data_IF_277755598089
#
_entry.id   IF_277755598089
#
_cell.length_a   1.000
_cell.length_b   1.000
_cell.length_c   1.000
_cell.angle_alpha   90.00
_cell.angle_beta   90.00
_cell.angle_gamma   90.00
#
_symmetry.space_group_name_H-M   'P 1'
#
loop_
_entity.id
_entity.type
_entity.pdbx_description
1 polymer ?
#
# COMPACT_ATOMS: atom_id res chain seq x y z
N UNK A 1 -18.38 -11.91 28.16
CA UNK A 1 -16.85 -11.78 27.74
C UNK A 1 -16.87 -12.79 26.84
N UNK A 2 -17.40 -12.72 25.31
CA UNK A 2 -18.07 -13.53 24.27
C UNK A 2 -17.55 -12.46 23.21
N UNK A 3 -16.73 -12.75 21.91
CA UNK A 3 -16.81 -13.88 21.06
C UNK A 3 -15.56 -13.24 20.18
N UNK A 4 -14.24 -14.51 20.64
CA UNK A 4 -13.52 -14.01 20.02
C UNK A 4 -13.04 -15.20 18.56
N UNK A 5 -13.44 -15.12 17.75
CA UNK A 5 -13.08 -15.55 16.13
C UNK A 5 -13.73 -16.85 16.05
N UNK A 6 -15.22 -16.98 15.51
CA UNK A 6 -15.35 -18.86 15.03
C UNK A 6 -14.61 -18.95 13.98
N UNK A 7 -13.45 -18.30 13.22
CA UNK A 7 -12.64 -18.37 12.31
C UNK A 7 -11.74 -18.87 12.66
N UNK A 8 -11.23 -18.85 13.63
CA UNK A 8 -10.27 -19.28 13.92
C UNK A 8 -10.13 -21.38 14.48
N UNK A 9 -11.03 -21.28 15.64
CA UNK A 9 -11.83 -22.10 16.06
C UNK A 9 -12.24 -23.82 14.91
N UNK A 10 -12.79 -22.95 13.71
CA UNK A 10 -13.10 -24.03 12.52
C UNK A 10 -11.62 -24.49 11.69
N UNK A 11 -10.18 -23.60 11.62
CA UNK A 11 -9.55 -23.81 11.26
C UNK A 11 -8.48 -24.80 11.90
N UNK A 12 -8.30 -24.42 13.31
CA UNK A 12 -6.96 -24.67 14.41
C UNK A 12 -7.21 -25.76 15.24
N UNK A 13 -8.18 -25.75 15.45
CA UNK A 13 -9.12 -26.62 17.12
C UNK A 13 -8.70 -25.71 17.65
N UNK A 14 -9.25 -26.06 19.30
CA UNK A 14 -9.17 -25.39 20.48
C UNK A 14 -7.92 -24.53 20.96
N UNK A 15 -7.81 -23.33 21.05
CA UNK A 15 -6.75 -22.66 21.29
C UNK A 15 -6.10 -23.11 22.53
N UNK A 16 -5.25 -23.65 22.56
CA UNK A 16 -4.66 -24.19 24.15
C UNK A 16 -3.44 -23.66 24.77
N UNK A 17 -2.71 -22.52 24.01
CA UNK A 17 -1.60 -21.63 24.39
C UNK A 17 -1.95 -20.20 23.94
N UNK A 18 -1.59 -19.44 24.77
CA UNK A 18 -1.05 -17.80 24.62
C UNK A 18 -0.33 -17.61 23.85
N UNK A 19 0.34 -18.26 23.26
CA UNK A 19 1.70 -18.31 22.42
C UNK A 19 1.04 -18.19 21.13
N UNK A 20 -0.18 -19.03 20.53
CA UNK A 20 -0.37 -19.04 18.92
C UNK A 20 -1.65 -17.95 18.97
N UNK A 21 -1.69 -16.65 19.74
CA UNK A 21 -1.86 -15.61 18.98
C UNK A 21 -0.83 -15.20 17.42
N UNK A 22 -1.50 -15.34 16.18
CA UNK A 22 -1.30 -15.13 14.90
C UNK A 22 -1.23 -13.59 15.01
N UNK A 23 0.07 -13.19 14.78
CA UNK A 23 0.62 -11.36 14.62
C UNK A 23 -0.77 -10.60 13.84
N UNK A 24 -1.41 -11.74 12.88
CA UNK A 24 -2.80 -10.75 12.29
C UNK A 24 -3.93 -10.47 13.35
N UNK A 25 -4.38 -11.11 14.87
CA UNK A 25 -4.87 -11.06 15.37
C UNK A 25 -4.01 -9.63 16.38
N UNK A 26 -2.93 -9.84 16.40
CA UNK A 26 -2.52 -8.40 17.05
C UNK A 26 -2.55 -7.17 16.10
N UNK A 27 -2.19 -7.28 14.91
CA UNK A 27 -2.64 -6.65 14.38
C UNK A 27 -3.99 -5.79 13.68
N UNK A 28 -4.86 -6.68 13.92
CA UNK A 28 -6.55 -6.06 13.85
C UNK A 28 -6.47 -5.17 15.22
N UNK A 29 -6.06 -5.91 16.56
CA UNK A 29 -5.80 -5.10 18.18
C UNK A 29 -5.24 -3.92 17.72
N UNK A 30 -4.07 -3.63 17.41
CA UNK A 30 -3.39 -2.67 17.43
C UNK A 30 -4.25 -2.03 16.13
N UNK A 31 -4.78 -1.91 15.22
CA UNK A 31 -5.12 -1.07 14.49
C UNK A 31 -6.64 -0.31 15.02
N UNK A 32 -7.00 -0.80 16.27
CA UNK A 32 -7.41 -0.55 16.89
C UNK A 32 -7.42 0.16 18.19
N UNK A 33 -6.28 -0.33 19.03
CA UNK A 33 -5.38 0.52 20.05
C UNK A 33 -4.64 1.37 19.67
N UNK A 34 -4.03 1.52 18.54
CA UNK A 34 -2.50 2.02 18.65
C UNK A 34 -2.55 2.73 16.95
N UNK A 35 -2.96 3.29 15.87
CA UNK A 35 -3.48 3.54 14.76
C UNK A 35 -1.87 3.40 14.02
N UNK A 36 -1.12 3.86 14.98
CA UNK A 36 0.57 4.26 14.65
C UNK A 36 1.25 2.96 13.84
N UNK A 37 1.07 1.79 14.80
CA UNK A 37 1.90 0.54 14.15
C UNK A 37 1.02 -0.06 12.96
N UNK A 38 -0.24 0.37 12.56
CA UNK A 38 -1.00 0.05 11.36
C UNK A 38 -0.71 1.02 10.17
N UNK A 39 -0.44 2.26 10.82
CA UNK A 39 0.28 3.39 9.48
C UNK A 39 1.44 2.84 10.06
N UNK A 40 2.39 2.71 10.45
CA UNK A 40 3.94 1.90 9.80
C UNK A 40 4.00 0.78 9.36
N UNK A 41 2.98 -0.02 9.12
CA UNK A 41 2.86 -1.14 8.30
C UNK A 41 2.22 -0.84 7.00
N UNK A 42 1.58 0.03 7.20
CA UNK A 42 0.64 0.36 5.69
C UNK A 42 2.53 0.82 4.94
N UNK A 43 2.99 1.94 5.00
CA UNK A 43 4.10 2.54 5.01
C UNK A 43 5.43 1.87 4.60
N UNK A 44 5.36 0.72 5.63
CA UNK A 44 6.41 -0.69 5.05
C UNK A 44 6.03 -1.20 4.09
N UNK A 45 4.82 -1.60 3.61
CA UNK A 45 4.35 -2.19 2.70
C UNK A 45 4.25 -1.54 1.36
N UNK A 46 3.88 0.00 1.70
CA UNK A 46 3.98 0.26 0.49
C UNK A 46 5.68 0.28 -0.29
N UNK A 47 6.48 0.89 0.85
CA UNK A 47 8.01 0.65 0.07
C UNK A 47 8.22 0.08 -0.76
N UNK A 48 8.06 -1.76 0.21
CA UNK A 48 8.25 -2.86 -1.11
C UNK A 48 7.62 -2.68 -1.87
N UNK A 49 6.32 -2.87 -1.83
CA UNK A 49 5.86 -3.05 -3.09
C UNK A 49 7.04 -1.55 -4.19
N UNK A 50 7.33 -0.57 -3.84
CA UNK A 50 7.54 0.38 -4.41
C UNK A 50 9.16 -0.59 -5.37
N UNK A 51 9.84 -0.91 -4.10
CA UNK A 51 11.18 -1.50 -4.49
C UNK A 51 11.07 -3.00 -5.46
N UNK A 52 9.84 -3.58 -5.30
CA UNK A 52 9.26 -4.74 -6.21
C UNK A 52 9.20 -4.47 -7.75
N UNK A 53 8.58 -3.28 -7.19
CA UNK A 53 8.29 -2.56 -9.08
C UNK A 53 9.14 -2.17 -9.77
N UNK A 54 10.31 -1.69 -9.08
CA UNK A 54 11.68 -1.13 -9.85
C UNK A 54 12.39 -1.84 -9.68
N UNK A 55 12.71 -2.97 -8.97
CA UNK A 55 13.63 -4.21 -9.51
C UNK A 55 12.89 -5.00 -10.83
N UNK A 56 11.71 -5.38 -11.08
CA UNK A 56 10.85 -5.92 -12.18
C UNK A 56 10.97 -5.22 -12.91
N UNK A 57 10.76 -4.14 -13.14
CA UNK A 57 10.64 -2.92 -14.15
C UNK A 57 11.95 -2.12 -14.53
N UNK A 58 13.83 -2.13 -13.82
CA UNK A 58 14.05 -2.05 -14.24
C UNK A 58 15.32 -1.86 -15.46
N UNK A 59 14.69 -2.59 -15.91
CA UNK A 59 15.03 -2.89 -17.40
C UNK A 59 14.32 -2.27 -18.68
N UNK A 60 13.15 -1.86 -18.32
CA UNK A 60 12.05 -1.02 -19.41
C UNK A 60 10.98 0.00 -18.68
N UNK A 61 12.07 1.14 -18.76
CA UNK A 61 11.66 2.26 -18.24
C UNK A 61 10.56 2.70 -18.47
N UNK A 62 9.68 2.00 -19.42
CA UNK A 62 7.89 2.50 -20.08
C UNK A 62 7.66 1.79 -18.89
N UNK A 63 7.80 0.57 -18.43
CA UNK A 63 6.95 -0.42 -17.75
C UNK A 63 7.29 0.85 -16.24
N UNK A 64 8.09 0.94 -15.78
CA UNK A 64 8.00 1.55 -14.65
C UNK A 64 7.71 2.71 -14.22
N UNK A 65 7.25 3.39 -15.35
CA UNK A 65 6.71 4.74 -15.38
C UNK A 65 4.72 4.09 -15.42
N UNK A 66 4.49 3.13 -16.05
CA UNK A 66 3.06 2.60 -16.19
C UNK A 66 2.93 2.12 -14.58
N UNK A 67 3.72 1.35 -14.20
CA UNK A 67 3.76 0.64 -12.38
C UNK A 67 3.29 1.73 -11.50
N UNK A 68 4.27 3.16 -11.44
CA UNK A 68 4.02 4.12 -10.69
C UNK A 68 2.67 4.86 -11.08
N UNK A 69 2.15 4.99 -12.37
CA UNK A 69 0.80 5.14 -12.60
C UNK A 69 -0.20 4.90 -12.07
N UNK A 70 -0.10 3.23 -12.03
CA UNK A 70 -1.12 2.01 -11.66
C UNK A 70 -1.22 2.28 -10.38
N UNK A 71 0.03 2.07 -9.49
CA UNK A 71 -0.15 2.03 -8.14
C UNK A 71 -0.56 3.68 -7.91
N UNK A 72 -0.43 4.61 -8.08
CA UNK A 72 -0.91 5.92 -7.55
C UNK A 72 -2.12 5.84 -8.21
N UNK A 73 -2.85 5.57 -9.23
CA UNK A 73 -4.21 5.38 -9.39
C UNK A 73 -5.04 4.40 -8.36
N UNK A 74 -4.40 3.01 -7.99
CA UNK A 74 -5.08 2.10 -7.16
C UNK A 74 -5.14 3.27 -5.84
N UNK A 75 -4.21 3.89 -5.13
CA UNK A 75 -4.07 4.31 -4.24
C UNK A 75 -5.21 5.52 -4.01
N UNK A 76 -5.22 6.33 -4.95
CA UNK A 76 -6.15 7.39 -4.78
C UNK A 76 -7.85 6.72 -5.02
N UNK A 77 -8.20 5.68 -5.80
CA UNK A 77 -9.41 5.06 -5.94
C UNK A 77 -9.64 4.36 -4.52
N UNK A 78 -8.34 3.70 -3.77
CA UNK A 78 -8.86 3.68 -1.99
C UNK A 78 -9.20 4.36 -1.86
N UNK A 79 -8.38 5.66 -1.61
CA UNK A 79 -8.80 7.20 -0.38
C UNK A 79 -10.09 7.35 -0.80
N UNK A 80 -10.80 7.40 -2.50
CA UNK A 80 -11.99 7.74 -2.65
C UNK A 80 -13.27 6.94 -1.99
N UNK A 81 -12.76 5.61 -1.67
CA UNK A 81 -13.84 4.63 -1.19
C UNK A 81 -13.63 4.90 0.40
N UNK A 82 -12.82 5.53 1.33
CA UNK A 82 -12.47 5.51 2.86
C UNK A 82 -13.30 6.82 3.00
N UNK A 83 -13.34 7.84 2.08
CA UNK A 83 -13.69 9.13 2.26
C UNK A 83 -15.24 8.83 3.31
N UNK A 84 -16.13 8.34 3.02
CA UNK A 84 -17.53 7.91 4.10
C UNK A 84 -17.03 7.13 5.43
N UNK A 85 -15.46 7.52 5.78
CA UNK A 85 -15.86 6.35 7.15
C UNK A 85 -15.85 7.73 8.08
N UNK A 86 -16.74 7.93 9.25
CA UNK A 86 -17.04 9.03 9.88
C UNK A 86 -15.84 8.68 11.62
N UNK A 87 -14.46 7.69 11.23
CA UNK A 87 -13.93 7.08 12.46
C UNK A 87 -12.37 8.04 12.22
N UNK A 88 -11.82 8.43 13.45
CA UNK A 88 -10.80 9.05 13.45
C UNK A 88 -9.70 8.25 12.57
N UNK A 89 -9.35 7.11 12.74
CA UNK A 89 -8.40 6.09 12.06
C UNK A 89 -8.46 6.26 10.78
N UNK A 90 -9.75 6.13 9.95
CA UNK A 90 -10.47 6.35 8.67
C UNK A 90 -9.59 7.55 8.16
N UNK A 91 -10.28 8.48 8.45
CA UNK A 91 -9.44 9.96 8.51
C UNK A 91 -7.94 9.75 8.30
N UNK A 92 -7.10 9.26 8.89
CA UNK A 92 -5.72 9.52 9.05
C UNK A 92 -5.31 8.31 7.61
N UNK A 93 -6.10 7.22 7.45
CA UNK A 93 -5.62 6.19 6.65
C UNK A 93 -6.05 7.40 4.86
N UNK A 94 -7.26 7.76 5.18
CA UNK A 94 -7.96 8.53 3.48
C UNK A 94 -6.74 9.60 3.00
N UNK A 95 -6.15 10.40 4.16
CA UNK A 95 -4.86 11.15 4.22
C UNK A 95 -3.13 10.63 3.79
N UNK A 96 -3.45 9.48 4.09
CA UNK A 96 -1.83 8.89 3.84
C UNK A 96 -2.06 8.53 2.66
N UNK A 97 -3.40 7.96 2.13
CA UNK A 97 -3.90 7.09 1.02
C UNK A 97 -3.84 8.13 -0.35
N UNK A 98 -4.02 9.61 -0.07
CA UNK A 98 -3.94 10.80 -1.35
C UNK A 98 -2.69 11.53 -1.27
N UNK A 99 -1.38 11.58 0.14
CA UNK A 99 -0.38 12.13 -0.15
C UNK A 99 0.57 11.16 -0.65
N UNK A 100 -0.26 9.68 -0.55
CA UNK A 100 0.86 8.83 -1.30
C UNK A 100 0.56 8.20 -2.39
N UNK A 101 -0.58 9.01 -3.35
CA UNK A 101 -1.09 8.35 -4.08
C UNK A 101 -1.01 10.00 -5.19
N UNK A 102 -0.44 11.19 -4.67
CA UNK A 102 -0.35 12.16 -5.04
C UNK A 102 1.41 12.21 -5.68
N UNK A 103 2.21 11.33 -4.66
CA UNK A 103 4.19 11.58 -4.99
C UNK A 103 4.04 10.24 -5.59
N UNK A 104 2.97 9.61 -5.41
CA UNK A 104 3.59 8.57 -6.88
C UNK A 104 3.20 8.88 -8.48
N UNK A 105 2.06 9.65 -8.38
CA UNK A 105 1.61 10.51 -9.89
C UNK A 105 3.00 11.01 -9.90
N UNK A 106 3.59 12.24 -9.39
CA UNK A 106 4.37 13.43 -9.25
C UNK A 106 5.60 12.93 -9.82
N UNK A 107 6.18 11.02 -9.44
CA UNK A 107 7.81 10.68 -9.86
C UNK A 107 7.31 10.07 -11.26
N UNK A 108 5.98 9.60 -11.52
CA UNK A 108 6.23 8.90 -12.37
C UNK A 108 6.12 9.89 -13.77
N UNK A 109 6.21 11.53 -13.44
CA UNK A 109 5.93 12.85 -15.01
C UNK A 109 7.88 12.43 -14.70
N UNK A 110 8.42 12.82 -14.04
CA UNK A 110 10.11 12.40 -14.76
C UNK A 110 10.72 11.45 -15.15
N UNK A 111 9.84 10.30 -14.98
CA UNK A 111 10.64 8.85 -15.79
C UNK A 111 9.88 9.20 -17.30
N UNK A 112 8.57 9.85 -17.38
CA UNK A 112 8.17 10.13 -18.69
C UNK A 112 8.90 10.92 -19.67
N UNK A 113 8.78 12.06 -18.95
CA UNK A 113 9.86 12.89 -19.42
C UNK A 113 11.35 12.54 -19.85
N UNK A 114 12.13 11.14 -19.21
CA UNK A 114 13.03 10.82 -19.29
C UNK A 114 12.76 9.89 -20.73
N UNK A 115 12.04 9.54 -20.68
CA UNK A 115 11.57 8.31 -21.60
C UNK A 115 11.50 9.09 -23.10
N UNK A 116 10.75 10.57 -23.15
CA UNK A 116 10.58 11.53 -24.40
C UNK A 116 12.12 11.70 -25.01
N UNK A 117 12.98 12.10 -23.86
CA UNK A 117 13.99 12.54 -24.29
C UNK A 117 14.90 11.73 -24.96
N UNK A 118 15.24 9.97 -24.59
CA UNK A 118 15.52 9.31 -25.03
C UNK A 118 15.12 8.49 -26.63
N UNK A 119 13.68 9.24 -27.07
CA UNK A 119 13.13 8.17 -27.98
C UNK A 119 13.63 9.71 -28.83
N UNK A 120 13.33 10.59 -28.29
CA UNK A 120 13.40 11.97 -29.37
C UNK A 120 15.04 12.34 -29.55
N UNK A 121 16.19 11.73 -29.25
CA UNK A 121 17.70 11.73 -29.42
C UNK A 121 17.86 10.49 -30.58
N UNK A 122 17.18 10.30 -30.32
CA UNK A 122 17.36 8.49 -30.95
C UNK A 122 16.73 9.01 -32.92
N UNK A 123 15.93 9.63 -32.92
CA UNK A 123 15.36 10.06 -34.36
C UNK A 123 16.05 11.13 -34.57
N UNK A 124 16.92 12.27 -34.36
CA UNK A 124 17.40 13.00 -34.98
C UNK A 124 19.02 12.43 -35.06
N UNK A 125 19.33 10.95 -34.81
CA UNK A 125 20.93 10.92 -35.39
C UNK A 125 20.49 9.69 -36.10
#
# INVERSE_FOLDING_TARGET
METYNTFYKLLYGEVIKPSDITRLDFFIYAARFQPTFAILMFISSLYFLGIIGYFIFKKEKRGLAYYFAFLGGGLLILSFIITNSSTVGGQVFFILFLIAGLICIITSIPVYCKILNQIKMRITN
#
